data_IF_587856894847
#
_entry.id   IF_587856894847
#
_cell.length_a   1.000
_cell.length_b   1.000
_cell.length_c   1.000
_cell.angle_alpha   90.00
_cell.angle_beta   90.00
_cell.angle_gamma   90.00
#
_symmetry.space_group_name_H-M   'P 1'
#
loop_
_entity.id
_entity.type
_entity.pdbx_description
1 polymer ?
#
# COMPACT_ATOMS: atom_id res chain seq x y z
N UNK A 1 -2.13 9.36 -24.70
CA UNK A 1 -0.87 9.09 -24.04
C UNK A 1 -1.40 8.33 -22.96
N UNK A 2 -0.50 7.17 -22.46
CA UNK A 2 -0.95 7.04 -20.73
C UNK A 2 -0.61 8.40 -20.01
N UNK A 3 -1.48 8.25 -18.62
CA UNK A 3 -1.15 9.47 -18.04
C UNK A 3 -1.83 9.26 -16.10
N UNK A 4 -1.35 9.78 -15.64
CA UNK A 4 -1.20 9.62 -13.92
C UNK A 4 -3.29 10.18 -13.99
N UNK A 5 -3.81 9.19 -13.75
CA UNK A 5 -5.46 9.59 -13.53
C UNK A 5 -5.49 9.45 -12.09
N UNK A 6 -4.83 8.81 -10.69
CA UNK A 6 -4.81 8.65 -9.31
C UNK A 6 -3.59 8.39 -8.98
N UNK A 7 -3.40 8.93 -7.60
CA UNK A 7 -2.66 9.10 -6.61
C UNK A 7 -2.96 8.59 -5.60
N UNK A 8 -2.25 7.83 -4.58
CA UNK A 8 -2.94 6.95 -3.41
C UNK A 8 -1.54 6.92 -2.62
N UNK A 9 -1.60 7.53 -1.40
CA UNK A 9 -0.46 7.22 0.05
C UNK A 9 -1.26 6.18 1.18
N UNK A 10 -0.82 5.27 1.29
CA UNK A 10 -0.70 4.02 2.11
C UNK A 10 -0.31 4.20 4.32
N UNK A 11 -0.47 5.23 4.50
CA UNK A 11 0.15 5.78 5.69
C UNK A 11 0.43 4.51 6.80
N UNK A 12 -0.55 4.10 7.30
CA UNK A 12 -0.48 2.57 7.93
C UNK A 12 -1.08 1.67 7.30
N UNK A 13 -0.31 0.02 7.23
CA UNK A 13 -0.43 -0.40 6.99
C UNK A 13 -1.23 -1.56 7.34
N UNK A 14 -2.70 -1.81 6.14
CA UNK A 14 -4.16 -2.07 6.01
C UNK A 14 -4.98 -1.55 6.13
N UNK A 15 -5.35 0.16 6.08
CA UNK A 15 -6.21 1.07 6.21
C UNK A 15 -6.19 1.46 4.86
N UNK A 16 -7.65 1.75 4.18
CA UNK A 16 -7.74 2.58 3.22
C UNK A 16 -6.74 3.68 2.85
N UNK A 17 -6.09 3.90 1.87
CA UNK A 17 -5.02 4.92 1.35
C UNK A 17 -6.10 6.30 1.26
N UNK A 18 -4.89 7.26 1.70
CA UNK A 18 -5.33 8.57 1.04
C UNK A 18 -5.19 8.74 -0.61
N UNK A 19 -5.83 9.44 -1.44
CA UNK A 19 -6.14 10.20 -2.62
C UNK A 19 -4.78 11.64 -2.31
N UNK A 20 -3.62 11.45 -2.89
CA UNK A 20 -3.32 12.49 -3.35
C UNK A 20 -3.03 13.17 -4.65
N UNK A 21 -2.92 14.66 -4.94
CA UNK A 21 -2.49 15.19 -6.28
C UNK A 21 -1.13 14.76 -6.44
N UNK A 22 -0.52 14.67 -5.43
CA UNK A 22 1.54 14.67 -5.84
C UNK A 22 1.90 13.61 -5.12
N UNK A 23 2.56 13.13 -5.25
CA UNK A 23 3.39 11.90 -4.50
C UNK A 23 5.07 11.89 -4.53
N UNK A 24 5.42 12.26 -3.32
CA UNK A 24 7.17 12.47 -3.65
C UNK A 24 8.01 10.95 -3.62
N UNK A 25 8.73 10.37 -4.55
CA UNK A 25 9.74 9.34 -4.44
C UNK A 25 10.84 9.89 -3.92
N UNK A 26 11.10 9.07 -3.02
CA UNK A 26 12.22 9.27 -2.06
C UNK A 26 13.59 8.72 -2.66
N UNK A 27 14.79 8.85 -2.26
CA UNK A 27 16.14 8.43 -3.06
C UNK A 27 16.20 6.55 -3.30
N UNK A 28 15.64 6.37 -2.03
CA UNK A 28 15.61 4.65 -1.90
C UNK A 28 14.21 4.10 -2.95
N UNK A 29 13.59 4.69 -3.20
CA UNK A 29 12.39 4.37 -4.33
C UNK A 29 11.52 3.97 -3.26
N UNK A 30 11.14 4.31 -2.36
CA UNK A 30 9.71 5.00 -1.20
C UNK A 30 8.83 5.99 -2.06
N UNK A 31 7.33 6.01 -1.78
CA UNK A 31 6.75 7.07 -1.60
C UNK A 31 6.84 7.70 -0.06
N UNK A 32 7.76 8.83 0.09
CA UNK A 32 7.26 9.64 1.52
C UNK A 32 6.19 9.66 2.31
N UNK A 33 6.22 8.81 3.26
CA UNK A 33 4.96 8.79 4.11
C UNK A 33 3.73 7.79 3.62
N UNK A 34 4.56 6.45 3.22
CA UNK A 34 4.16 5.83 2.54
C UNK A 34 4.18 4.12 3.02
N UNK A 35 3.17 3.78 3.98
CA UNK A 35 3.47 1.98 5.08
C UNK A 35 4.69 2.45 6.08
N UNK A 36 4.82 4.09 6.33
CA UNK A 36 5.52 3.86 7.56
C UNK A 36 4.66 3.78 9.29
N UNK A 37 3.82 3.28 9.00
CA UNK A 37 2.84 2.55 10.78
C UNK A 37 2.17 1.47 10.29
N UNK A 38 2.15 0.74 11.18
CA UNK A 38 1.59 -0.82 11.40
C UNK A 38 1.25 -0.85 13.07
N UNK A 39 0.02 -1.56 13.04
CA UNK A 39 -0.49 -2.13 14.14
C UNK A 39 -0.13 -2.94 14.41
N UNK A 40 1.12 -3.65 15.55
CA UNK A 40 1.43 -4.93 15.52
C UNK A 40 0.51 -5.58 16.62
N UNK A 41 1.07 -7.15 16.66
CA UNK A 41 0.09 -8.16 17.64
C UNK A 41 1.48 -7.87 19.00
N UNK A 42 1.21 -7.91 19.92
CA UNK A 42 2.15 -7.61 21.17
C UNK A 42 3.18 -8.66 21.42
N UNK A 43 3.28 -9.91 20.55
CA UNK A 43 4.44 -10.63 20.71
C UNK A 43 5.84 -10.04 19.40
N UNK A 44 5.56 -9.19 18.79
CA UNK A 44 5.64 -8.69 17.43
C UNK A 44 5.82 -7.17 17.41
N UNK A 45 5.50 -6.40 18.36
CA UNK A 45 6.09 -5.22 18.21
C UNK A 45 7.15 -4.59 17.77
N UNK A 46 8.22 -5.68 18.08
CA UNK A 46 9.70 -5.56 17.49
C UNK A 46 9.77 -6.02 16.41
N UNK A 47 11.05 -5.31 15.63
CA UNK A 47 11.09 -5.70 13.77
C UNK A 47 12.46 -7.18 14.29
N UNK A 48 11.78 -8.09 13.01
CA UNK A 48 12.85 -8.81 12.98
C UNK A 48 14.25 -8.60 12.42
N UNK A 49 15.42 -8.81 12.36
CA UNK A 49 16.29 -8.08 12.03
C UNK A 49 16.70 -9.43 10.88
N UNK A 50 16.65 -9.12 9.23
CA UNK A 50 16.93 -9.82 7.86
C UNK A 50 17.76 -9.00 7.26
N UNK A 51 18.99 -9.35 6.67
CA UNK A 51 20.09 -9.22 5.96
C UNK A 51 20.33 -7.50 6.26
N UNK A 52 20.32 -7.35 7.59
CA UNK A 52 20.96 -5.47 7.92
C UNK A 52 19.66 -4.94 7.89
N UNK A 53 18.17 -5.28 7.72
CA UNK A 53 17.22 -4.27 7.53
C UNK A 53 15.92 -4.88 8.93
N UNK A 54 15.40 -4.20 9.06
CA UNK A 54 14.37 -4.23 10.07
C UNK A 54 13.15 -4.72 9.29
N UNK A 55 12.72 -6.01 9.53
CA UNK A 55 11.35 -6.49 8.90
C UNK A 55 10.54 -6.85 10.40
N UNK A 56 9.38 -6.74 9.76
CA UNK A 56 7.91 -7.03 9.81
C UNK A 56 7.25 -8.18 9.53
N UNK A 57 7.09 -9.34 9.98
CA UNK A 57 6.15 -10.24 9.15
C UNK A 57 4.92 -9.97 9.04
N UNK A 58 4.15 -9.90 8.05
CA UNK A 58 2.78 -9.40 7.63
C UNK A 58 1.64 -10.89 8.31
N UNK A 59 2.14 -11.54 9.22
CA UNK A 59 1.34 -12.01 9.92
C UNK A 59 0.97 -11.85 11.47
N UNK A 60 1.71 -11.10 11.41
CA UNK A 60 2.06 -10.63 12.36
C UNK A 60 1.88 -9.25 13.61
N UNK A 61 0.90 -8.92 12.78
CA UNK A 61 -0.32 -7.31 13.14
C UNK A 61 -1.16 -7.49 12.39
N UNK A 62 -2.04 -6.78 12.49
CA UNK A 62 -3.01 -6.49 11.49
C UNK A 62 -3.13 -6.32 9.48
N UNK A 63 -3.46 -7.20 9.00
CA UNK A 63 -2.98 -6.64 7.86
C UNK A 63 -4.47 -7.51 7.40
N UNK A 64 -5.33 -6.64 5.99
CA UNK A 64 -6.27 -6.57 5.43
C UNK A 64 -6.63 -8.15 4.79
N UNK A 65 -5.93 -9.07 4.66
CA UNK A 65 -5.95 -11.03 4.15
C UNK A 65 -6.43 -11.56 5.59
N UNK A 66 -6.44 -10.68 6.55
CA UNK A 66 -6.80 -11.61 8.15
C UNK A 66 -7.62 -10.93 8.71
N UNK A 67 -8.16 -9.42 8.36
CA UNK A 67 -8.41 -8.13 9.00
C UNK A 67 -9.41 -7.52 7.81
N UNK A 68 -10.23 -7.67 7.13
CA UNK A 68 -11.17 -7.24 5.87
C UNK A 68 -11.50 -6.00 6.23
N UNK A 69 -12.40 -5.70 7.43
CA UNK A 69 -12.79 -4.77 8.39
C UNK A 69 -11.95 -3.53 8.10
N UNK A 70 -10.51 -3.62 8.02
CA UNK A 70 -9.94 -2.74 8.04
C UNK A 70 -10.19 -1.69 6.79
N UNK A 71 -10.31 -2.24 6.18
CA UNK A 71 -10.79 -1.96 4.70
C UNK A 71 -11.39 -0.29 4.72
N UNK A 72 -12.38 -0.49 5.40
CA UNK A 72 -13.58 0.93 5.59
C UNK A 72 -13.14 2.00 6.46
N UNK A 73 -11.77 2.13 7.41
CA UNK A 73 -11.14 2.57 7.86
C UNK A 73 -10.46 3.46 6.69
N UNK A 74 -10.95 5.01 6.72
CA UNK A 74 -10.68 5.74 5.84
C UNK A 74 -9.21 6.59 6.61
N UNK A 75 -7.83 6.70 6.48
CA UNK A 75 -6.80 7.10 7.42
C UNK A 75 -6.44 8.37 6.59
N UNK A 76 -5.98 9.42 7.27
CA UNK A 76 -4.99 11.09 6.84
C UNK A 76 -3.72 10.74 8.36
N UNK A 77 -2.58 11.61 7.44
CA UNK A 77 -1.51 11.25 7.98
C UNK A 77 -0.30 12.10 7.94
N UNK A 78 -0.73 13.55 8.87
CA UNK A 78 0.07 14.68 8.77
C UNK A 78 1.53 14.09 9.05
N UNK A 79 2.47 14.03 8.18
CA UNK A 79 4.13 13.45 8.30
C UNK A 79 5.03 15.54 9.13
N UNK A 80 4.21 16.25 9.01
CA UNK A 80 5.07 17.48 9.71
C UNK A 80 4.75 17.20 11.03
N UNK A 81 2.85 17.26 11.61
CA UNK A 81 2.17 17.81 12.83
C UNK A 81 2.39 16.05 13.67
N UNK A 82 2.81 14.92 12.56
CA UNK A 82 3.38 13.52 13.10
C UNK A 82 1.76 13.08 13.40
N UNK A 83 0.82 13.49 13.07
CA UNK A 83 -1.07 13.44 13.33
C UNK A 83 -1.67 12.50 12.53
N UNK A 84 -2.28 11.82 13.23
CA UNK A 84 -3.06 10.56 12.19
C UNK A 84 -4.39 10.73 12.82
N UNK A 85 -5.45 10.74 11.93
CA UNK A 85 -6.57 10.82 12.19
C UNK A 85 -7.44 9.36 11.51
N UNK A 86 -7.91 8.76 11.82
CA UNK A 86 -8.99 7.61 11.48
C UNK A 86 -10.19 7.76 11.31
N UNK A 87 -11.00 7.55 10.15
CA UNK A 87 -12.66 7.28 9.96
C UNK A 87 -12.46 6.51 9.75
N UNK A 88 -13.95 6.21 10.34
CA UNK A 88 -14.92 5.17 9.93
C UNK A 88 -16.81 5.46 9.77
N UNK A 89 -16.59 5.66 7.96
CA UNK A 89 -17.96 5.96 7.60
C UNK A 89 -17.84 7.37 7.64
N UNK A 90 -18.62 8.75 8.29
CA UNK A 90 -18.45 9.45 8.41
C UNK A 90 -18.01 10.09 10.00
N UNK A 91 -17.93 9.34 10.90
CA UNK A 91 -17.82 9.42 12.01
C UNK A 91 -15.91 9.71 12.16
N UNK A 92 -15.54 10.28 12.95
CA UNK A 92 -14.33 10.34 13.42
C UNK A 92 -14.03 9.18 14.56
N UNK A 93 -13.11 8.29 14.40
CA UNK A 93 -12.75 7.27 15.26
C UNK A 93 -11.62 8.12 16.45
N UNK A 94 -10.47 8.58 15.82
CA UNK A 94 -9.74 9.12 16.53
C UNK A 94 -8.40 10.28 15.67
N UNK A 95 -8.17 10.64 16.60
CA UNK A 95 -7.32 12.03 15.87
C UNK A 95 -6.05 12.40 16.78
N UNK A 96 -5.07 11.74 16.76
CA UNK A 96 -3.90 12.29 17.40
C UNK A 96 -2.62 11.60 17.02
N UNK A 97 -1.59 12.20 17.54
CA UNK A 97 -0.23 12.58 17.57
C UNK A 97 0.52 10.98 17.76
N UNK A 98 1.97 11.10 17.02
CA UNK A 98 2.92 9.89 17.38
C UNK A 98 3.51 10.09 18.75
N UNK A 99 3.44 10.84 20.05
CA UNK A 99 4.20 10.54 20.86
C UNK A 99 3.58 9.38 21.34
N UNK A 100 4.28 8.94 22.74
CA UNK A 100 3.83 7.92 23.52
C UNK A 100 2.57 7.70 24.14
N UNK A 101 1.46 8.63 24.14
CA UNK A 101 -0.25 8.99 24.78
C UNK A 101 -0.59 8.87 23.68
N UNK A 102 -0.42 9.50 22.37
CA UNK A 102 -1.26 9.38 21.32
C UNK A 102 -0.82 7.77 20.32
N UNK A 103 0.11 6.84 20.69
CA UNK A 103 0.12 5.54 20.11
C UNK A 103 -0.97 4.91 20.85
N UNK A 104 -0.87 5.19 22.27
CA UNK A 104 -1.69 4.33 23.13
C UNK A 104 -2.99 4.57 22.74
N UNK A 105 -3.57 5.51 22.24
CA UNK A 105 -5.02 6.17 22.17
C UNK A 105 -5.44 5.42 20.69
N UNK A 106 -4.14 5.27 19.96
CA UNK A 106 -4.85 4.79 18.22
C UNK A 106 -4.70 3.46 18.37
N UNK A 107 -3.88 2.66 19.40
CA UNK A 107 -3.83 1.29 19.82
C UNK A 107 -4.94 0.94 20.20
N UNK A 108 -5.65 1.60 21.35
CA UNK A 108 -6.73 0.96 22.15
C UNK A 108 -7.92 1.32 20.55
N UNK A 109 -7.81 2.05 20.44
CA UNK A 109 -9.11 2.37 19.62
C UNK A 109 -9.33 1.46 18.50
N UNK A 110 -7.96 1.30 17.84
CA UNK A 110 -7.92 0.46 16.62
C UNK A 110 -8.31 -1.31 17.58
N UNK A 111 -7.88 -1.53 18.84
CA UNK A 111 -8.50 -2.92 19.56
C UNK A 111 -9.88 -2.79 19.52
N UNK A 112 -10.13 -1.73 20.21
CA UNK A 112 -12.39 -1.46 19.83
C UNK A 112 -12.67 -1.92 18.84
N UNK A 113 -12.05 -1.34 17.86
CA UNK A 113 -12.87 -1.54 16.35
C UNK A 113 -12.44 -2.82 15.74
N UNK A 114 -11.54 -3.66 15.83
CA UNK A 114 -11.12 -5.16 15.49
C UNK A 114 -12.23 -6.06 16.91
N UNK A 115 -11.87 -5.54 18.02
CA UNK A 115 -13.17 -6.25 18.60
C UNK A 115 -14.04 -6.28 18.50
N UNK A 116 -14.84 -5.53 17.68
CA UNK A 116 -16.45 -4.89 17.18
C UNK A 116 -16.63 -5.46 16.45
N UNK A 117 -15.42 -5.71 15.11
CA UNK A 117 -15.48 -6.57 14.18
C UNK A 117 -16.01 -8.08 13.29
N UNK A 118 -16.46 -8.42 12.48
CA UNK A 118 -16.49 -9.99 12.39
C UNK A 118 -15.08 -11.01 12.84
N UNK A 119 -14.10 -10.28 12.71
CA UNK A 119 -12.76 -10.47 13.23
C UNK A 119 -12.40 -11.25 14.90
N UNK A 120 -12.84 -10.39 15.85
CA UNK A 120 -12.75 -10.78 16.81
C UNK A 120 -11.97 -11.69 17.56
N UNK A 121 -12.37 -12.91 17.07
CA UNK A 121 -11.71 -13.91 17.75
C UNK A 121 -10.21 -13.93 17.30
N UNK A 122 -10.17 -13.60 15.98
CA UNK A 122 -8.63 -13.74 15.88
C UNK A 122 -7.65 -12.75 16.43
N UNK A 123 -7.93 -11.50 16.74
CA UNK A 123 -7.46 -10.60 17.49
C UNK A 123 -7.49 -11.65 19.09
N UNK A 124 -8.36 -11.88 19.73
CA UNK A 124 -8.02 -12.52 20.72
C UNK A 124 -7.20 -13.42 21.03
N UNK A 125 -6.80 -14.11 20.31
CA UNK A 125 -5.88 -15.29 19.86
C UNK A 125 -4.54 -14.76 21.11
N UNK A 126 -3.93 -15.85 21.70
CA UNK A 126 -2.79 -15.47 23.01
C UNK A 126 -1.53 -14.94 21.89
N UNK A 127 -1.12 -13.50 22.79
CA UNK A 127 0.46 -13.29 22.06
C UNK A 127 -0.16 -11.98 21.28
N UNK A 128 -1.47 -11.83 20.87
CA UNK A 128 -1.83 -10.90 19.92
C UNK A 128 -2.15 -9.05 20.96
N UNK A 129 -2.65 -9.33 21.92
CA UNK A 129 -2.94 -7.99 22.81
C UNK A 129 -2.04 -7.88 23.89
N UNK A 130 -1.54 -6.52 24.36
CA UNK A 130 -2.16 -5.03 24.03
C UNK A 130 -1.86 -5.21 22.46
N UNK A 131 -2.17 -4.33 20.72
CA UNK A 131 -2.21 -3.92 20.03
C UNK A 131 -0.66 -3.08 20.23
N UNK A 132 0.30 -2.62 19.10
CA UNK A 132 1.06 -1.55 19.56
C UNK A 132 1.02 -1.07 18.36
N UNK A 133 0.89 0.57 18.21
CA UNK A 133 1.26 1.25 16.97
C UNK A 133 2.82 1.41 16.66
N UNK A 134 3.49 0.69 15.46
CA UNK A 134 5.40 0.97 15.65
C UNK A 134 5.14 1.30 14.37
N UNK A 135 6.47 2.02 14.22
CA UNK A 135 7.03 2.74 13.00
C UNK A 135 7.46 4.47 13.18
N UNK A 136 7.90 4.70 12.80
CA UNK A 136 8.58 6.09 13.14
C UNK A 136 7.51 7.33 12.59
N UNK A 137 6.68 7.16 11.53
CA UNK A 137 6.12 7.62 10.50
C UNK A 137 6.88 8.21 9.33
N UNK A 138 8.23 8.10 9.05
CA UNK A 138 9.09 9.01 8.10
C UNK A 138 9.51 7.61 7.68
N UNK A 139 10.69 6.59 8.58
CA UNK A 139 11.60 5.50 7.76
C UNK A 139 10.93 4.48 8.02
N UNK A 140 10.89 4.41 8.80
CA UNK A 140 10.46 2.63 9.14
C UNK A 140 9.54 1.60 8.08
N UNK A 141 9.57 0.59 7.48
CA UNK A 141 8.91 -0.01 6.49
C UNK A 141 8.27 -1.13 6.87
N UNK A 142 6.51 -0.77 6.14
CA UNK A 142 5.94 -1.81 6.74
C UNK A 142 5.58 -2.98 4.88
N UNK A 143 6.24 -2.09 4.17
CA UNK A 143 6.03 -2.86 2.68
C UNK A 143 6.28 -4.61 3.03
N UNK A 144 5.77 -5.48 1.87
CA UNK A 144 6.24 -6.29 2.26
C UNK A 144 7.08 -7.22 0.94
N UNK A 145 7.85 -5.95 1.04
CA UNK A 145 9.28 -6.15 -0.02
C UNK A 145 10.37 -5.28 0.56
N UNK A 146 11.59 -6.09 0.52
CA UNK A 146 12.89 -5.19 1.45
C UNK A 146 13.27 -3.95 0.40
N UNK A 147 12.96 -3.88 -0.69
CA UNK A 147 13.32 -2.52 -1.87
C UNK A 147 12.09 -1.62 -1.80
N UNK A 148 12.28 -0.30 -1.93
CA UNK A 148 11.76 0.73 -2.02
C UNK A 148 11.22 0.30 -3.42
N UNK A 149 9.61 0.03 -3.89
CA UNK A 149 8.72 0.12 -5.03
C UNK A 149 8.04 1.20 -4.75
N UNK A 150 7.75 1.82 -6.04
CA UNK A 150 5.97 2.17 -6.72
C UNK A 150 5.64 1.34 -7.47
N UNK A 151 4.06 1.04 -7.08
CA UNK A 151 3.04 0.55 -7.80
C UNK A 151 2.09 1.05 -8.76
N UNK A 152 2.55 0.17 -9.52
CA UNK A 152 0.99 1.24 -10.45
C UNK A 152 -0.01 -0.08 -11.13
N UNK A 153 -1.15 0.30 -11.46
CA UNK A 153 -1.80 -0.41 -12.57
C UNK A 153 -3.05 0.62 -13.12
N UNK A 154 -3.66 -0.07 -14.32
CA UNK A 154 -4.14 0.95 -15.17
C UNK A 154 -5.70 0.63 -14.45
N UNK A 155 -6.28 1.63 -14.74
CA UNK A 155 -8.07 1.96 -14.84
C UNK A 155 -8.27 1.12 -16.19
N UNK A 156 -8.31 0.59 -17.22
CA UNK A 156 -8.40 -0.31 -18.00
C UNK A 156 -8.45 -1.81 -17.90
N UNK A 157 -7.29 -2.08 -16.42
CA UNK A 157 -7.29 -3.58 -16.26
C UNK A 157 -8.31 -3.76 -15.01
N UNK A 158 -8.73 -2.72 -14.51
CA UNK A 158 -9.59 -2.44 -13.47
C UNK A 158 -11.41 -3.13 -13.92
N UNK A 159 -11.19 -2.07 -14.83
CA UNK A 159 -12.67 -2.12 -15.69
C UNK A 159 -12.57 -3.22 -16.89
N UNK A 160 -12.10 -4.36 -17.21
CA UNK A 160 -12.08 -5.77 -17.59
C UNK A 160 -12.41 -6.67 -16.58
N UNK A 161 -11.68 -6.23 -15.71
CA UNK A 161 -11.51 -6.95 -14.05
C UNK A 161 -13.49 -7.24 -13.43
N UNK A 162 -13.90 -5.87 -13.60
CA UNK A 162 -14.98 -5.41 -13.34
C UNK A 162 -16.19 -6.07 -14.18
N UNK A 163 -16.04 -6.06 -15.53
CA UNK A 163 -16.84 -6.83 -16.59
C UNK A 163 -16.81 -7.95 -16.18
N UNK A 164 -15.46 -8.85 -16.38
CA UNK A 164 -15.05 -10.56 -15.40
C UNK A 164 -16.27 -10.59 -14.57
N UNK A 165 -16.39 -9.80 -13.69
CA UNK A 165 -17.10 -9.87 -12.12
C UNK A 165 -18.15 -9.86 -12.28
N UNK A 166 -19.04 -9.19 -13.26
CA UNK A 166 -20.04 -8.77 -13.44
C UNK A 166 -20.49 -7.60 -12.90
N UNK A 167 -19.36 -7.00 -11.73
CA UNK A 167 -19.92 -5.79 -11.10
C UNK A 167 -19.10 -5.12 -11.00
N UNK A 168 -19.24 -4.00 -10.51
CA UNK A 168 -17.69 -2.42 -10.49
C UNK A 168 -17.06 -2.58 -9.55
N UNK A 169 -15.38 -2.62 -9.68
CA UNK A 169 -14.41 -3.04 -8.74
C UNK A 169 -14.01 -1.63 -8.69
N UNK A 170 -13.97 -1.38 -7.30
CA UNK A 170 -13.15 -0.46 -6.81
C UNK A 170 -11.25 -0.51 -6.60
N UNK A 171 -10.49 0.37 -7.87
CA UNK A 171 -9.50 0.24 -7.50
C UNK A 171 -8.40 0.36 -6.26
N UNK A 172 -8.84 1.08 -5.25
CA UNK A 172 -8.43 0.92 -3.73
C UNK A 172 -8.27 -0.13 -3.76
N UNK A 173 -8.70 -1.10 -3.65
CA UNK A 173 -8.58 -2.60 -3.49
C UNK A 173 -6.99 -3.02 -4.06
N UNK A 174 -6.28 -2.34 -4.98
CA UNK A 174 -4.97 -3.23 -5.46
C UNK A 174 -4.16 -1.98 -4.90
N UNK A 175 -4.43 -1.08 -3.80
CA UNK A 175 -3.73 -0.39 -2.66
C UNK A 175 -2.39 -0.83 -3.98
N UNK A 176 -1.97 0.21 -4.70
CA UNK A 176 -1.47 0.53 -6.12
C UNK A 176 -1.13 2.06 -5.69
N UNK A 177 -0.15 2.55 -5.71
CA UNK A 177 0.39 4.02 -5.22
C UNK A 177 -0.27 5.00 -6.72
N UNK A 178 -0.04 4.73 -7.59
CA UNK A 178 -0.11 5.24 -9.03
C UNK A 178 -1.31 4.16 -10.14
N UNK A 179 -2.11 4.86 -10.48
CA UNK A 179 -3.56 4.44 -11.78
C UNK A 179 -3.33 5.18 -12.51
N UNK A 180 -3.13 4.58 -13.71
CA UNK A 180 -2.86 5.17 -14.85
C UNK A 180 -4.20 4.69 -15.80
N UNK A 181 -4.63 5.86 -16.90
CA UNK A 181 -5.47 5.49 -18.06
C UNK A 181 -4.78 5.95 -18.81
N UNK A 182 -5.56 5.54 -20.24
CA UNK A 182 -5.06 5.59 -21.64
C UNK A 182 -3.84 4.59 -21.79
N UNK A 183 -3.96 3.22 -21.19
CA UNK A 183 -3.36 2.37 -21.94
C UNK A 183 -4.13 1.31 -21.82
N UNK A 184 -4.18 -0.03 -22.51
CA UNK A 184 -5.08 -0.68 -22.92
C UNK A 184 -4.87 -2.07 -21.82
N UNK A 185 -5.88 -2.64 -21.86
CA UNK A 185 -6.37 -3.52 -20.02
C UNK A 185 -4.64 -4.57 -20.02
N UNK A 186 -3.84 -4.79 -19.24
CA UNK A 186 -3.20 -5.86 -18.83
C UNK A 186 -1.82 -5.06 -19.35
N UNK A 187 -1.79 -4.52 -20.02
CA UNK A 187 -0.41 -3.71 -20.92
C UNK A 187 0.81 -3.66 -19.50
N UNK A 188 0.53 -2.96 -18.57
CA UNK A 188 1.25 -2.90 -17.56
C UNK A 188 1.85 -4.04 -17.25
N UNK A 189 1.53 -5.04 -17.05
CA UNK A 189 1.76 -6.76 -17.01
C UNK A 189 3.06 -7.06 -17.68
N UNK A 190 2.90 -6.69 -19.40
CA UNK A 190 4.15 -6.46 -20.08
C UNK A 190 5.54 -6.02 -19.92
N UNK A 191 5.20 -4.83 -19.25
CA UNK A 191 6.43 -3.77 -19.52
C UNK A 191 7.98 -4.37 -18.77
N UNK A 192 8.33 -4.15 -19.47
CA UNK A 192 10.14 -4.16 -19.35
C UNK A 192 10.78 -2.82 -19.99
N UNK A 193 11.72 -2.81 -19.29
CA UNK A 193 13.19 -1.81 -19.18
C UNK A 193 12.93 -0.57 -18.39
N UNK A 194 12.91 0.37 -19.32
CA UNK A 194 12.56 1.85 -18.58
C UNK A 194 11.25 2.24 -18.66
N UNK A 195 10.55 2.45 -17.61
CA UNK A 195 9.47 3.49 -17.89
C UNK A 195 9.51 4.75 -16.92
N UNK A 196 8.52 5.55 -17.32
CA UNK A 196 8.97 7.16 -17.10
C UNK A 196 7.58 7.66 -16.77
N UNK A 197 7.60 8.33 -15.51
CA UNK A 197 6.21 9.00 -15.18
C UNK A 197 6.29 10.11 -14.34
N UNK A 198 6.00 11.49 -15.31
CA UNK A 198 6.64 12.53 -15.54
C UNK A 198 8.71 12.81 -16.01
N UNK A 199 8.74 13.00 -14.86
CA UNK A 199 10.51 13.18 -14.69
C UNK A 199 11.34 12.01 -14.18
N UNK A 200 10.30 11.46 -13.26
CA UNK A 200 10.68 10.30 -12.28
C UNK A 200 10.96 9.12 -13.74
N UNK A 201 12.12 8.23 -13.28
CA UNK A 201 12.54 7.42 -14.51
C UNK A 201 12.90 5.80 -13.57
N UNK A 202 12.30 5.04 -13.67
CA UNK A 202 12.44 3.43 -13.37
C UNK A 202 12.13 2.52 -14.04
N UNK A 203 12.82 1.16 -13.41
CA UNK A 203 12.59 0.20 -14.05
C UNK A 203 11.28 -0.36 -14.25
N UNK A 204 10.99 -1.41 -14.49
CA UNK A 204 9.89 -2.31 -14.85
C UNK A 204 10.29 -3.73 -13.81
N UNK A 205 9.65 -3.91 -12.98
CA UNK A 205 10.26 -5.14 -11.94
C UNK A 205 9.06 -6.29 -12.33
N UNK A 206 8.71 -7.03 -11.77
CA UNK A 206 7.82 -8.09 -11.46
C UNK A 206 6.25 -7.94 -11.49
N UNK A 207 5.10 -8.19 -11.90
CA UNK A 207 3.66 -8.10 -12.07
C UNK A 207 3.58 -8.43 -10.16
N UNK A 208 2.56 -8.06 -9.77
CA UNK A 208 1.67 -7.80 -8.43
C UNK A 208 1.07 -8.92 -8.50
N UNK A 209 1.32 -10.22 -7.64
CA UNK A 209 0.10 -11.11 -7.47
C UNK A 209 -0.16 -11.00 -6.12
N UNK A 210 -1.65 -11.15 -6.56
CA UNK A 210 -2.82 -10.53 -5.47
C UNK A 210 -2.77 -11.74 -4.54
N UNK A 211 -3.68 -10.87 -3.35
CA UNK A 211 -3.45 -11.98 -2.20
C UNK A 211 -5.42 -11.54 -1.88
N UNK A 212 -5.97 -12.42 -0.72
CA UNK A 212 -7.38 -12.06 -0.13
C UNK A 212 -7.70 -10.29 0.38
N UNK A 213 -6.53 -10.24 0.28
CA UNK A 213 -6.77 -8.43 0.77
C UNK A 213 -7.66 -7.89 -0.71
N UNK A 214 -7.25 -8.20 -1.69
CA UNK A 214 -8.38 -7.30 -2.80
C UNK A 214 -9.92 -7.94 -2.76
N UNK A 215 -10.27 -8.75 -2.14
CA UNK A 215 -11.89 -9.39 -1.66
C UNK A 215 -12.24 -7.86 -0.87
N UNK A 216 -11.78 -7.54 -0.15
CA UNK A 216 -12.52 -6.31 0.76
C UNK A 216 -12.97 -5.32 -0.19
N UNK A 217 -13.92 -4.77 0.38
CA UNK A 217 -14.54 -3.66 -0.70
C UNK A 217 -13.67 -2.66 0.55
N UNK A 218 -13.52 -1.25 0.08
CA UNK A 218 -12.62 -0.30 0.88
C UNK A 218 -13.21 0.65 1.42
N UNK A 219 -14.97 0.42 1.21
CA UNK A 219 -15.89 1.28 2.14
C UNK A 219 -16.43 0.61 3.39
N UNK A 220 -16.86 -0.60 3.02
CA UNK A 220 -17.44 -1.73 3.77
C UNK A 220 -16.45 -2.49 4.76
N UNK A 221 -15.26 -3.02 4.23
CA UNK A 221 -14.44 -4.44 4.86
C UNK A 221 -15.03 -5.49 4.44
N UNK A 222 -16.64 -4.98 3.82
CA UNK A 222 -16.88 -6.89 3.37
C UNK A 222 -16.06 -7.40 2.24
N UNK A 223 -15.76 -8.75 2.49
CA UNK A 223 -15.25 -9.42 0.74
C UNK A 223 -16.54 -9.98 0.12
N UNK A 224 -16.78 -8.70 -1.18
CA UNK A 224 -17.97 -8.74 -1.68
C UNK A 224 -17.25 -9.23 -3.31
N UNK A 225 -16.20 -8.99 -3.37
CA UNK A 225 -15.64 -9.58 -4.75
C UNK A 225 -14.16 -10.67 -4.88
N UNK A 226 -14.96 -11.58 -6.19
CA UNK A 226 -13.79 -12.79 -6.20
C UNK A 226 -12.81 -12.45 -6.68
N UNK A 227 -11.89 -11.57 -6.19
CA UNK A 227 -10.86 -11.10 -7.01
C UNK A 227 -10.06 -11.99 -8.07
N UNK A 228 -9.34 -12.94 -7.02
CA UNK A 228 -8.57 -14.31 -7.20
C UNK A 228 -8.59 -14.66 -7.93
N UNK A 229 -10.19 -15.75 -7.96
CA UNK A 229 -10.52 -16.29 -8.64
C UNK A 229 -11.15 -15.95 -10.44
N UNK A 230 -11.21 -14.63 -10.43
CA UNK A 230 -11.89 -14.06 -11.57
C UNK A 230 -10.14 -13.81 -12.70
N UNK A 231 -9.40 -13.58 -11.87
CA UNK A 231 -8.26 -13.38 -12.51
C UNK A 231 -7.98 -14.49 -12.72
N UNK A 232 -7.90 -15.99 -12.53
CA UNK A 232 -7.31 -17.20 -12.67
C UNK A 232 -8.40 -17.95 -13.76
N UNK A 233 -9.57 -17.86 -13.57
CA UNK A 233 -10.77 -18.69 -14.20
C UNK A 233 -11.14 -17.97 -15.36
N UNK A 234 -11.88 -16.53 -14.89
CA UNK A 234 -12.51 -16.04 -16.07
C UNK A 234 -11.30 -15.48 -16.60
N UNK A 235 -10.58 -14.78 -16.52
CA UNK A 235 -9.67 -14.22 -16.99
C UNK A 235 -7.95 -15.16 -17.90
N UNK A 236 -8.13 -16.34 -17.25
CA UNK A 236 -7.03 -17.55 -17.98
C UNK A 236 -5.63 -16.66 -17.45
N UNK A 237 -5.18 -16.37 -16.51
CA UNK A 237 -4.31 -15.58 -15.99
C UNK A 237 -3.55 -17.32 -14.93
N UNK A 238 -2.43 -17.53 -15.19
CA UNK A 238 -1.60 -18.35 -13.90
C UNK A 238 -1.57 -18.52 -13.31
N UNK A 239 -1.19 -16.89 -12.58
CA UNK A 239 -1.17 -16.67 -11.26
C UNK A 239 -2.18 -15.28 -10.79
N UNK A 240 -3.23 -15.33 -10.45
CA UNK A 240 -4.22 -13.91 -10.06
C UNK A 240 -3.18 -12.53 -9.93
N UNK A 241 -2.72 -11.75 -11.10
CA UNK A 241 -1.66 -10.28 -11.09
C UNK A 241 -2.71 -9.65 -11.51
N UNK A 242 -2.47 -8.28 -11.01
CA UNK A 242 -3.31 -7.53 -11.74
C UNK A 242 -1.71 -5.80 -11.09
N UNK A 243 -1.51 -4.80 -12.28
CA UNK A 243 -0.36 -4.07 -11.47
C UNK A 243 1.07 -4.56 -11.63
N UNK A 244 1.57 -3.62 -11.51
CA UNK A 244 3.10 -3.49 -12.02
C UNK A 244 3.74 -3.06 -10.67
N UNK A 245 5.13 -3.41 -10.10
CA UNK A 245 6.22 -3.25 -9.61
C UNK A 245 6.81 -2.29 -10.26
N UNK A 246 7.20 -0.63 -9.64
CA UNK A 246 8.72 0.08 -10.56
C UNK A 246 9.71 0.05 -9.12
N UNK A 247 10.73 0.06 -9.69
CA UNK A 247 12.46 0.24 -9.16
C UNK A 247 12.70 1.80 -9.46
N UNK A 248 12.90 2.76 -8.68
CA UNK A 248 13.58 3.64 -8.88
C UNK A 248 15.25 3.66 -9.37
N UNK A 249 14.75 3.87 -10.36
CA UNK A 249 16.32 4.39 -11.18
C UNK A 249 17.67 5.16 -10.59
N UNK A 250 18.36 4.19 -10.03
CA UNK A 250 19.59 5.42 -10.09
C UNK A 250 19.83 5.84 -11.25
N UNK A 251 20.61 7.35 -10.91
CA UNK A 251 21.03 8.14 -11.57
C UNK A 251 22.57 7.33 -12.25
N UNK A 252 23.06 7.15 -13.40
CA UNK A 252 24.41 6.15 -13.79
C UNK A 252 25.68 7.34 -13.13
N UNK A 253 26.05 6.95 -12.55
CA UNK A 253 27.42 7.85 -11.29
C UNK A 253 28.33 7.30 -10.37
N UNK A 254 27.68 6.22 -9.56
CA UNK A 254 28.29 5.58 -8.26
C UNK A 254 27.78 4.12 -7.69
N UNK A 255 28.63 3.46 -8.68
CA UNK A 255 29.05 1.92 -8.00
C UNK A 255 29.30 2.19 -6.73
N UNK A 256 28.58 1.82 -5.65
CA UNK A 256 28.49 1.13 -4.17
C UNK A 256 27.82 1.02 -3.24
N UNK A 257 27.10 0.08 -2.88
CA UNK A 257 26.84 0.43 -1.43
C UNK A 257 27.37 0.74 -0.33
N UNK A 258 26.88 1.69 0.02
CA UNK A 258 27.14 2.08 1.26
C UNK A 258 26.10 2.94 1.74
N UNK A 259 25.50 2.66 2.88
CA UNK A 259 24.20 3.85 3.82
C UNK A 259 24.68 4.91 3.89
N UNK A 260 24.27 5.51 3.15
CA UNK A 260 24.66 7.26 3.69
C UNK A 260 24.81 8.45 2.56
N UNK A 261 24.32 8.34 1.67
CA UNK A 261 24.40 8.90 0.60
C UNK A 261 23.30 9.46 -0.62
N UNK A 262 22.67 10.48 0.12
CA UNK A 262 21.49 10.96 -0.23
C UNK A 262 21.62 11.74 -1.57
N UNK A 263 22.34 11.20 -2.42
CA UNK A 263 22.13 11.99 -3.55
C UNK A 263 21.63 11.00 -4.79
N UNK A 264 20.47 10.17 -4.76
CA UNK A 264 19.80 9.48 -5.70
C UNK A 264 18.79 10.66 -6.00
N UNK A 265 18.63 10.55 -7.34
CA UNK A 265 17.35 11.91 -8.13
C UNK A 265 15.60 11.02 -7.92
N UNK A 266 15.87 11.18 -6.18
CA UNK A 266 14.24 10.79 -6.05
C UNK A 266 13.46 12.05 -6.99
N UNK A 267 12.17 12.55 -6.74
CA UNK A 267 11.28 13.29 -7.90
C UNK A 267 9.86 13.04 -7.71
N UNK A 268 9.05 14.30 -7.53
CA UNK A 268 7.68 14.19 -7.64
C UNK A 268 6.83 13.86 -8.86
N UNK A 269 5.45 12.93 -8.28
CA UNK A 269 4.31 12.43 -9.45
C UNK A 269 3.46 12.84 -9.17
N UNK A 270 3.02 13.61 -10.50
CA UNK A 270 1.33 14.50 -10.32
C UNK A 270 0.16 13.80 -11.00
N UNK A 271 -0.75 13.81 -10.09
CA UNK A 271 -1.67 13.60 -11.80
C UNK A 271 -1.88 14.50 -12.94
N UNK A 272 -2.13 14.20 -13.93
CA UNK A 272 -1.90 14.08 -15.42
C UNK A 272 -0.26 13.78 -15.93
N UNK A 273 0.32 13.22 -15.35
CA UNK A 273 2.06 13.01 -15.54
C UNK A 273 1.97 11.98 -16.94
N UNK A 274 2.56 12.52 -17.61
CA UNK A 274 2.38 11.21 -18.81
C UNK A 274 3.09 10.27 -18.64
N UNK A 275 2.88 9.09 -18.77
CA UNK A 275 3.64 7.51 -18.87
C UNK A 275 4.02 7.19 -19.85
N UNK A 276 5.46 7.31 -20.07
CA UNK A 276 6.19 6.53 -21.10
C UNK A 276 6.92 5.26 -20.78
N UNK A 277 6.92 4.09 -21.87
CA UNK A 277 7.62 2.61 -20.98
C UNK A 277 7.95 2.40 -22.41
N UNK A 278 9.06 1.90 -22.54
CA UNK A 278 10.15 1.38 -23.74
C UNK A 278 10.13 -0.77 -23.84
#
# INVERSE_FOLDING_TARGET
MPHVAALYRHPIKGLTPERCDELTVQPDGRIAGDRVLAFRFAEAAEPEHRDGLDYWPKSKGLALESFPSLAALRVSYDGEARRVRIMHDDYLLVDSTLDTEGRAELAEIMTAFVLDSPEWKLLQREGRLPLALVGDGVRARFQDRARGFVSVHSEASVDALSGALGQQVDDRRFRSNVVIDGADAWDELSWEGEVRIGDVRFTAEGPIVRCLATHANPDTGIRDAKVLTTLTRSLGQDKPTLGRLLLLQSQAGGVTGAVGDDSGAGGTIRVGDEVTFG
#
